data_IF_746705928228
#
_entry.id   IF_746705928228
#
_cell.length_a   1.000
_cell.length_b   1.000
_cell.length_c   1.000
_cell.angle_alpha   90.00
_cell.angle_beta   90.00
_cell.angle_gamma   90.00
#
_symmetry.space_group_name_H-M   'P 1'
#
loop_
_entity.id
_entity.type
_entity.pdbx_description
1 polymer ?
#
# COMPACT_ATOMS: atom_id res chain seq x y z
N UNK A 1 13.71 30.98 -47.61
CA UNK A 1 13.05 30.84 -46.50
C UNK A 1 13.09 31.76 -45.31
N UNK A 2 11.57 32.14 -45.33
CA UNK A 2 11.38 33.53 -44.25
C UNK A 2 11.02 32.41 -42.91
N UNK A 3 12.23 34.28 -42.26
CA UNK A 3 11.83 33.20 -40.66
C UNK A 3 10.78 32.92 -39.60
N UNK A 4 9.45 33.12 -40.41
CA UNK A 4 8.26 32.13 -39.85
C UNK A 4 8.57 31.04 -40.24
N UNK A 5 8.94 30.60 -41.43
CA UNK A 5 8.48 29.08 -41.89
C UNK A 5 9.49 28.27 -40.84
N UNK A 6 10.88 28.91 -40.59
CA UNK A 6 12.33 28.67 -39.54
C UNK A 6 11.25 28.61 -38.20
N UNK A 7 10.59 29.61 -37.68
CA UNK A 7 10.29 29.24 -36.41
C UNK A 7 9.15 28.60 -36.18
N UNK A 8 8.04 28.02 -37.38
CA UNK A 8 6.87 27.19 -37.15
C UNK A 8 7.37 25.90 -37.52
N UNK A 9 8.48 25.58 -38.35
CA UNK A 9 9.17 24.36 -38.45
C UNK A 9 9.85 23.82 -36.79
N UNK A 10 9.94 24.85 -36.47
CA UNK A 10 11.44 24.69 -34.79
C UNK A 10 10.34 24.80 -33.97
N UNK A 11 9.13 24.54 -33.61
CA UNK A 11 8.07 24.79 -32.99
C UNK A 11 7.27 23.37 -32.78
N UNK A 12 6.92 23.25 -34.08
CA UNK A 12 6.58 21.94 -34.55
C UNK A 12 7.11 20.87 -34.25
N UNK A 13 8.61 20.65 -34.72
CA UNK A 13 9.81 19.94 -34.64
C UNK A 13 9.94 19.81 -33.33
N UNK A 14 10.32 21.06 -32.45
CA UNK A 14 10.68 21.31 -30.49
C UNK A 14 9.57 20.77 -29.58
N UNK A 15 8.32 20.53 -29.88
CA UNK A 15 7.36 20.32 -29.24
C UNK A 15 6.98 18.77 -29.65
N UNK A 16 7.55 18.33 -31.18
CA UNK A 16 7.38 16.66 -31.04
C UNK A 16 8.75 16.17 -30.46
N UNK A 17 9.72 17.07 -30.71
CA UNK A 17 10.98 16.53 -29.90
C UNK A 17 10.91 16.00 -28.63
N UNK A 18 10.41 17.00 -27.55
CA UNK A 18 9.99 17.24 -26.49
C UNK A 18 9.31 16.09 -25.84
N UNK A 19 7.94 15.87 -26.93
CA UNK A 19 6.89 14.59 -26.78
C UNK A 19 7.97 13.46 -26.69
N UNK A 20 8.41 13.04 -28.43
CA UNK A 20 9.38 12.42 -28.24
C UNK A 20 10.37 11.86 -27.52
N UNK A 21 11.02 12.63 -26.81
CA UNK A 21 12.19 12.53 -25.52
C UNK A 21 11.40 12.21 -24.29
N UNK A 22 9.55 12.58 -24.08
CA UNK A 22 9.60 12.29 -22.34
C UNK A 22 8.79 10.80 -22.40
N UNK A 23 8.47 10.54 -24.61
CA UNK A 23 7.87 9.16 -24.34
C UNK A 23 9.11 8.02 -24.31
N UNK A 24 9.81 8.40 -24.75
CA UNK A 24 11.63 7.70 -24.66
C UNK A 24 12.08 7.95 -23.39
N UNK A 25 11.62 8.84 -22.64
CA UNK A 25 12.16 8.82 -21.46
C UNK A 25 11.03 7.97 -20.27
N UNK A 26 9.64 7.74 -20.85
CA UNK A 26 8.64 7.15 -20.09
C UNK A 26 9.15 5.41 -20.66
N UNK A 27 9.28 5.15 -21.99
CA UNK A 27 9.49 3.98 -22.49
C UNK A 27 10.52 3.50 -21.83
N UNK A 28 11.60 3.75 -21.48
CA UNK A 28 13.36 4.00 -21.15
C UNK A 28 13.28 3.53 -19.81
N UNK A 29 12.59 4.46 -18.83
CA UNK A 29 12.22 4.13 -17.83
C UNK A 29 11.46 2.66 -17.24
N UNK A 30 10.41 2.34 -18.30
CA UNK A 30 9.27 1.02 -18.47
C UNK A 30 10.41 -0.19 -18.40
N UNK A 31 11.66 0.08 -19.40
CA UNK A 31 12.29 -1.13 -19.67
C UNK A 31 12.90 -1.14 -18.76
N UNK A 32 14.03 0.32 -18.09
CA UNK A 32 14.95 0.16 -17.13
C UNK A 32 14.79 -0.42 -15.48
N UNK A 33 13.38 -0.09 -15.43
CA UNK A 33 12.91 -0.25 -14.33
C UNK A 33 12.85 -1.59 -13.63
N UNK A 34 12.16 -2.43 -14.90
CA UNK A 34 12.22 -3.94 -14.49
C UNK A 34 13.33 -4.50 -14.39
N UNK A 35 14.48 -4.06 -15.21
CA UNK A 35 15.66 -4.11 -14.97
C UNK A 35 16.38 -3.96 -14.01
N UNK A 36 15.75 -2.98 -13.30
CA UNK A 36 16.77 -1.97 -11.89
C UNK A 36 16.01 -2.67 -11.02
N UNK A 37 15.03 -3.66 -10.89
CA UNK A 37 15.01 -4.40 -9.56
C UNK A 37 16.58 -4.67 -9.64
N UNK A 38 17.09 -4.12 -8.17
CA UNK A 38 18.56 -4.85 -7.94
C UNK A 38 18.77 -6.05 -8.17
N UNK A 39 19.65 -6.20 -8.82
CA UNK A 39 20.00 -7.96 -8.66
C UNK A 39 20.27 -8.87 -7.27
N UNK A 40 20.23 -7.64 -6.17
CA UNK A 40 19.56 -8.27 -4.88
C UNK A 40 18.00 -8.41 -4.80
N UNK A 41 17.64 -7.52 -5.36
CA UNK A 41 16.08 -8.00 -5.19
C UNK A 41 15.47 -9.22 -5.96
N UNK A 42 16.20 -8.96 -7.29
CA UNK A 42 15.90 -10.55 -7.97
C UNK A 42 15.98 -11.43 -7.94
N UNK A 43 17.48 -11.60 -7.10
CA UNK A 43 17.95 -13.10 -6.24
C UNK A 43 17.21 -12.76 -5.04
N UNK A 44 16.76 -12.18 -4.28
CA UNK A 44 16.29 -12.55 -3.15
C UNK A 44 14.52 -13.04 -3.37
N UNK A 45 14.23 -12.59 -4.67
CA UNK A 45 12.62 -13.17 -4.77
C UNK A 45 12.48 -14.60 -5.06
N UNK A 46 13.58 -14.84 -6.34
CA UNK A 46 13.93 -16.05 -6.92
C UNK A 46 14.28 -17.02 -5.46
N UNK A 47 15.16 -16.84 -4.94
CA UNK A 47 15.25 -17.89 -3.61
C UNK A 47 14.37 -18.33 -2.31
N UNK A 48 13.66 -17.33 -2.50
CA UNK A 48 12.46 -16.90 -1.78
C UNK A 48 11.30 -17.77 -1.97
N UNK A 49 11.57 -17.76 -4.10
CA UNK A 49 10.73 -18.79 -4.31
C UNK A 49 11.15 -20.36 -4.47
N UNK A 50 12.02 -20.31 -4.57
CA UNK A 50 12.86 -21.76 -4.12
C UNK A 50 12.34 -22.61 -3.33
N UNK A 51 12.79 -21.66 -1.80
CA UNK A 51 12.34 -22.13 -0.48
C UNK A 51 10.79 -22.70 -0.58
N UNK A 52 9.77 -21.42 -1.02
CA UNK A 52 8.43 -21.87 -0.74
C UNK A 52 8.16 -23.47 -1.27
N UNK A 53 8.85 -23.81 -2.56
CA UNK A 53 8.77 -24.95 -3.25
C UNK A 53 9.29 -25.90 -2.51
N UNK A 54 10.22 -25.36 -1.95
CA UNK A 54 10.84 -26.90 -1.47
C UNK A 54 10.24 -27.22 0.28
N UNK A 55 9.39 -26.11 0.79
CA UNK A 55 8.79 -26.23 1.76
C UNK A 55 7.37 -27.36 1.26
N UNK A 56 6.74 -27.11 0.30
CA UNK A 56 5.55 -27.70 -0.12
C UNK A 56 5.93 -29.11 -1.04
N UNK A 57 7.48 -29.41 -0.84
CA UNK A 57 7.40 -30.95 -1.00
C UNK A 57 7.68 -31.95 0.32
N UNK A 58 8.04 -31.02 1.48
CA UNK A 58 8.23 -31.55 2.57
C UNK A 58 9.81 -32.51 3.02
N UNK A 59 10.52 -32.50 1.68
CA UNK A 59 11.05 -33.54 1.97
C UNK A 59 12.50 -33.42 2.56
N UNK A 60 12.92 -32.08 2.66
CA UNK A 60 14.14 -31.70 3.40
C UNK A 60 13.75 -30.05 4.30
N UNK A 61 12.79 -30.40 5.43
CA UNK A 61 12.41 -29.00 5.82
C UNK A 61 13.69 -27.98 6.27
N UNK A 62 14.08 -28.85 7.30
CA UNK A 62 15.33 -28.28 7.71
C UNK A 62 16.21 -27.49 6.92
N UNK A 63 16.51 -27.89 5.93
CA UNK A 63 17.52 -27.33 4.87
C UNK A 63 16.87 -26.02 4.53
N UNK A 64 15.27 -26.18 4.12
CA UNK A 64 14.62 -24.92 3.86
C UNK A 64 14.72 -24.07 4.39
N UNK A 65 14.26 -24.35 5.72
CA UNK A 65 14.39 -23.67 6.75
C UNK A 65 15.83 -22.78 7.35
N UNK A 66 17.15 -23.02 7.18
CA UNK A 66 18.13 -22.88 7.49
C UNK A 66 18.52 -21.81 5.69
N UNK A 67 17.82 -22.02 4.65
CA UNK A 67 18.06 -21.52 3.80
C UNK A 67 17.26 -20.45 3.56
N UNK A 68 15.78 -20.18 4.28
CA UNK A 68 15.16 -18.82 4.97
C UNK A 68 15.91 -18.09 5.64
N UNK A 69 15.87 -18.84 6.75
CA UNK A 69 17.09 -17.65 7.87
C UNK A 69 18.37 -17.28 7.03
N UNK A 70 18.75 -16.93 5.80
CA UNK A 70 19.91 -16.58 5.58
C UNK A 70 19.09 -15.53 4.64
N UNK A 71 17.94 -15.30 4.36
CA UNK A 71 17.51 -14.21 3.87
C UNK A 71 16.48 -13.65 4.23
N UNK A 72 15.74 -13.79 5.38
CA UNK A 72 14.99 -12.77 6.16
C UNK A 72 16.10 -12.01 7.20
N UNK A 73 15.25 -10.91 7.40
CA UNK A 73 16.27 -9.61 8.34
C UNK A 73 15.79 -10.07 9.80
N UNK A 74 17.64 -10.11 10.07
CA UNK A 74 18.59 -10.43 11.44
C UNK A 74 17.95 -9.47 11.84
N UNK A 75 17.25 -8.39 12.30
CA UNK A 75 16.59 -7.90 13.21
C UNK A 75 15.46 -8.26 13.79
N UNK A 76 14.73 -9.21 12.99
CA UNK A 76 13.22 -9.93 13.17
C UNK A 76 13.91 -10.75 14.32
N UNK A 77 14.63 -11.76 14.12
CA UNK A 77 15.76 -12.95 15.16
C UNK A 77 15.19 -12.19 16.82
N UNK A 78 15.60 -10.79 17.30
CA UNK A 78 15.52 -10.65 18.41
C UNK A 78 14.44 -9.71 18.78
N UNK A 79 13.14 -10.22 18.16
CA UNK A 79 11.31 -10.08 18.61
C UNK A 79 11.02 -11.01 19.34
N UNK A 80 10.83 -10.68 20.86
CA UNK A 80 10.42 -11.42 21.29
C UNK A 80 8.62 -11.35 21.43
N UNK A 81 8.58 -10.21 21.20
CA UNK A 81 7.00 -10.16 21.76
C UNK A 81 6.08 -9.63 20.14
N UNK A 82 5.29 -10.35 19.97
CA UNK A 82 4.48 -10.17 18.48
C UNK A 82 3.17 -9.19 18.72
N UNK A 83 2.73 -8.08 17.58
CA UNK A 83 1.91 -7.17 17.34
C UNK A 83 2.41 -5.46 17.32
N UNK A 84 3.58 -5.16 17.21
CA UNK A 84 3.84 -4.33 16.94
C UNK A 84 4.00 -4.02 15.42
N UNK A 85 4.00 -2.73 14.64
CA UNK A 85 3.85 -2.37 13.29
C UNK A 85 5.60 -2.82 12.70
N UNK A 86 6.23 -2.21 13.72
CA UNK A 86 7.71 -2.53 13.71
C UNK A 86 8.58 -3.80 13.49
N UNK A 87 7.53 -5.02 13.66
CA UNK A 87 7.55 -6.53 13.56
C UNK A 87 7.21 -7.25 12.73
N UNK A 88 6.17 -6.84 12.03
CA UNK A 88 5.78 -7.50 10.68
C UNK A 88 6.96 -7.12 9.59
N UNK A 89 7.15 -5.80 9.50
CA UNK A 89 8.55 -5.43 9.13
C UNK A 89 9.69 -5.96 8.92
N UNK A 90 9.90 -6.42 9.89
CA UNK A 90 11.46 -6.93 10.37
C UNK A 90 11.32 -8.17 10.14
N UNK A 91 10.08 -9.33 9.22
CA UNK A 91 10.00 -10.51 9.60
C UNK A 91 9.90 -11.49 10.94
N UNK A 92 9.67 -10.78 11.85
CA UNK A 92 9.91 -11.12 13.46
C UNK A 92 8.48 -11.91 13.49
N UNK A 93 7.61 -11.94 13.20
CA UNK A 93 6.40 -13.34 12.53
C UNK A 93 6.99 -14.45 12.24
N UNK A 94 7.66 -14.40 10.92
CA UNK A 94 8.24 -15.40 10.57
C UNK A 94 9.31 -15.85 11.12
N UNK A 95 10.30 -15.33 11.86
CA UNK A 95 11.50 -15.51 12.88
C UNK A 95 10.52 -16.45 14.20
N UNK A 96 9.42 -16.45 14.78
CA UNK A 96 8.19 -16.69 15.38
C UNK A 96 8.34 -18.22 15.30
N UNK A 97 7.59 -18.53 14.13
CA UNK A 97 7.14 -19.56 12.97
C UNK A 97 7.85 -20.54 13.10
N UNK A 98 9.57 -20.46 12.73
CA UNK A 98 10.60 -20.88 12.38
C UNK A 98 10.67 -21.62 13.22
N UNK A 99 11.22 -20.56 14.15
CA UNK A 99 12.05 -21.10 15.55
C UNK A 99 10.47 -22.63 16.45
N UNK A 100 9.50 -21.86 15.92
CA UNK A 100 8.26 -23.30 16.52
C UNK A 100 8.83 -24.43 15.86
N UNK A 101 8.50 -24.72 14.27
CA UNK A 101 8.73 -25.46 13.77
C UNK A 101 10.32 -26.10 13.69
N UNK A 102 10.99 -25.30 13.79
CA UNK A 102 12.46 -26.62 14.92
C UNK A 102 12.41 -27.28 15.89
N UNK A 103 11.45 -26.50 16.65
CA UNK A 103 11.58 -27.07 18.28
C UNK A 103 10.87 -28.31 17.83
N UNK A 104 9.82 -28.32 17.32
CA UNK A 104 8.98 -29.19 16.77
C UNK A 104 9.94 -30.56 16.04
N UNK A 105 10.61 -30.30 14.64
CA UNK A 105 11.23 -31.43 14.83
C UNK A 105 12.69 -31.75 15.58
N UNK A 106 12.95 -30.96 16.38
CA UNK A 106 13.94 -31.27 17.60
C UNK A 106 13.44 -32.23 18.40
N UNK A 107 12.19 -32.15 19.05
CA UNK A 107 11.70 -32.53 20.11
C UNK A 107 10.64 -34.05 19.47
N UNK A 108 9.77 -34.03 18.16
CA UNK A 108 9.29 -35.12 17.81
C UNK A 108 9.54 -35.32 16.17
N UNK A 109 10.80 -35.13 15.58
CA UNK A 109 11.26 -35.55 14.47
C UNK A 109 10.33 -35.28 13.07
N UNK A 110 9.27 -34.60 13.24
CA UNK A 110 8.51 -33.71 12.37
C UNK A 110 8.44 -33.21 12.94
N UNK A 111 7.41 -31.90 11.76
CA UNK A 111 7.07 -30.81 11.47
C UNK A 111 5.35 -30.99 11.48
N UNK A 112 4.71 -30.43 12.55
CA UNK A 112 3.45 -30.25 11.76
C UNK A 112 3.24 -29.64 10.65
N UNK A 113 2.24 -29.91 10.18
CA UNK A 113 1.89 -29.63 8.36
C UNK A 113 1.17 -28.03 8.54
N UNK A 114 0.60 -28.00 9.26
CA UNK A 114 -0.14 -26.91 9.26
C UNK A 114 0.46 -25.47 9.76
N UNK A 115 1.51 -25.93 9.97
CA UNK A 115 2.55 -24.44 10.50
C UNK A 115 3.47 -24.44 9.83
N UNK A 116 3.47 -25.60 8.64
CA UNK A 116 4.77 -25.62 7.45
C UNK A 116 3.93 -24.57 6.62
N UNK A 117 2.81 -25.25 6.25
CA UNK A 117 1.11 -24.80 5.38
C UNK A 117 1.36 -22.55 5.77
N UNK A 118 1.36 -22.59 7.09
CA UNK A 118 1.18 -21.07 8.00
C UNK A 118 2.50 -20.74 7.25
N UNK A 119 3.63 -20.95 7.39
CA UNK A 119 4.64 -20.67 7.24
C UNK A 119 4.85 -20.38 5.46
N UNK A 120 4.58 -21.00 4.54
CA UNK A 120 4.51 -20.81 3.19
C UNK A 120 3.53 -19.46 3.09
N UNK A 121 2.16 -19.29 3.75
CA UNK A 121 1.52 -18.14 3.23
C UNK A 121 2.20 -17.07 4.01
N UNK A 122 2.74 -16.90 4.83
CA UNK A 122 3.63 -16.14 5.19
C UNK A 122 5.01 -15.62 4.57
N UNK A 123 5.51 -16.32 3.75
CA UNK A 123 6.52 -16.84 2.45
C UNK A 123 5.71 -15.94 1.02
N UNK A 124 4.39 -16.43 0.81
CA UNK A 124 3.70 -15.54 -0.18
C UNK A 124 3.38 -14.42 0.15
N UNK A 125 3.07 -14.30 1.08
CA UNK A 125 2.17 -12.71 1.75
C UNK A 125 3.88 -11.56 1.27
N UNK A 126 4.81 -11.89 1.63
CA UNK A 126 6.25 -11.50 2.19
C UNK A 126 6.52 -11.39 0.88
N UNK A 127 6.46 -12.52 -0.55
CA UNK A 127 6.85 -12.50 -1.97
C UNK A 127 6.28 -11.24 -2.90
N UNK A 128 5.12 -11.11 -2.35
CA UNK A 128 4.19 -10.13 -2.80
C UNK A 128 3.75 -8.87 -2.26
N UNK A 129 4.72 -9.04 -1.19
CA UNK A 129 4.74 -7.61 -0.76
C UNK A 129 5.95 -6.69 -1.17
N UNK A 130 7.14 -7.94 -1.41
CA UNK A 130 8.66 -7.33 -2.20
C UNK A 130 8.25 -6.74 -3.68
N UNK A 131 7.34 -7.72 -4.26
CA UNK A 131 6.59 -7.78 -5.52
C UNK A 131 6.00 -6.56 -5.89
N UNK A 132 5.34 -5.54 -4.91
CA UNK A 132 4.00 -4.43 -4.75
C UNK A 132 4.91 -3.20 -4.58
N UNK A 133 5.76 -3.35 -3.55
CA UNK A 133 6.90 -2.42 -2.78
C UNK A 133 8.03 -1.79 -4.04
N UNK A 134 8.61 -2.77 -5.06
CA UNK A 134 9.24 -3.29 -6.15
C UNK A 134 8.46 -1.79 -7.34
N UNK A 135 7.03 -2.51 -7.52
CA UNK A 135 6.64 -1.95 -8.52
C UNK A 135 5.69 -0.39 -8.14
N UNK A 136 5.82 -0.15 -6.77
CA UNK A 136 5.72 0.93 -6.04
C UNK A 136 6.64 1.92 -6.26
N UNK A 137 7.95 1.73 -6.12
CA UNK A 137 9.66 2.21 -6.22
C UNK A 137 8.97 2.62 -7.49
N UNK A 138 9.02 2.19 -8.60
CA UNK A 138 9.02 2.26 -9.97
C UNK A 138 7.81 3.46 -10.36
N UNK A 139 6.24 3.03 -9.82
CA UNK A 139 5.47 3.81 -10.15
C UNK A 139 6.15 5.26 -9.28
N UNK A 140 6.16 5.28 -8.25
CA UNK A 140 6.82 6.46 -7.85
C UNK A 140 8.16 7.11 -8.09
N UNK A 141 8.72 6.72 -8.75
CA UNK A 141 9.85 7.65 -9.39
C UNK A 141 9.87 8.13 -10.72
N UNK A 142 8.78 7.40 -11.70
CA UNK A 142 7.92 7.94 -12.71
C UNK A 142 7.11 9.22 -12.26
N UNK A 143 6.47 8.92 -10.56
CA UNK A 143 5.56 9.89 -10.20
C UNK A 143 6.35 11.31 -9.90
N UNK A 144 7.77 11.31 -9.25
CA UNK A 144 8.26 12.30 -8.81
C UNK A 144 9.09 12.90 -9.95
N UNK A 145 9.51 12.51 -11.09
CA UNK A 145 9.73 12.90 -12.34
C UNK A 145 8.92 13.53 -13.12
N UNK A 146 7.54 13.64 -13.01
CA UNK A 146 6.11 13.75 -13.50
C UNK A 146 6.14 15.24 -12.86
N UNK A 147 5.83 15.38 -11.51
CA UNK A 147 5.69 16.46 -11.10
C UNK A 147 6.95 17.19 -11.12
N UNK A 148 8.17 16.89 -10.85
CA UNK A 148 9.62 17.59 -11.49
C UNK A 148 9.50 18.51 -13.13
N UNK A 149 8.92 17.96 -14.05
CA UNK A 149 8.79 18.07 -15.18
C UNK A 149 7.73 19.19 -15.41
N UNK A 150 6.66 18.90 -14.85
CA UNK A 150 5.40 19.52 -14.80
C UNK A 150 5.76 20.99 -13.87
N UNK A 151 6.53 20.87 -13.01
CA UNK A 151 6.92 22.60 -11.80
C UNK A 151 7.81 22.94 -12.94
N UNK A 152 8.77 22.26 -13.56
CA UNK A 152 10.00 22.91 -14.29
C UNK A 152 9.44 23.59 -15.43
N UNK A 153 7.66 22.87 -16.01
CA UNK A 153 7.16 23.40 -17.68
C UNK A 153 6.71 24.65 -16.85
N UNK A 154 5.78 24.99 -15.49
CA UNK A 154 5.00 26.00 -15.30
C UNK A 154 5.75 26.61 -14.75
N UNK A 155 7.24 26.59 -14.37
CA UNK A 155 8.21 27.79 -14.47
C UNK A 155 8.78 28.60 -15.36
N UNK A 156 9.51 27.67 -16.18
CA UNK A 156 9.04 28.46 -17.75
C UNK A 156 8.62 29.23 -18.39
N UNK A 157 7.31 28.90 -18.11
CA UNK A 157 6.15 29.44 -18.37
C UNK A 157 5.63 30.62 -18.36
N UNK A 158 6.04 30.70 -17.15
CA UNK A 158 5.58 31.90 -16.07
C UNK A 158 6.63 32.53 -16.52
N UNK A 159 8.54 32.52 -16.58
CA UNK A 159 9.59 33.49 -16.91
C UNK A 159 8.74 33.90 -18.40
N UNK A 160 8.77 33.12 -19.41
CA UNK A 160 8.43 33.42 -20.82
C UNK A 160 7.16 34.78 -20.47
N UNK A 161 6.07 34.23 -19.63
CA UNK A 161 4.87 35.29 -19.14
C UNK A 161 5.65 36.78 -19.14
N UNK A 162 6.40 36.49 -17.79
CA UNK A 162 6.70 37.30 -17.21
C UNK A 162 7.71 38.71 -18.26
N UNK A 163 8.59 37.68 -19.09
CA UNK A 163 9.90 38.38 -20.61
C UNK A 163 8.97 38.92 -21.32
N UNK A 164 7.50 37.96 -21.97
CA UNK A 164 6.81 38.86 -22.70
C UNK A 164 4.85 39.15 -22.62
N UNK A 165 4.83 39.99 -21.94
CA UNK A 165 3.77 40.21 -21.23
C UNK A 165 3.09 40.53 -22.55
N UNK A 166 2.61 39.46 -23.45
CA UNK A 166 1.91 39.81 -25.19
C UNK A 166 0.52 40.37 -25.02
N UNK A 167 0.43 41.13 -23.96
CA UNK A 167 -1.48 41.43 -24.17
C UNK A 167 -1.61 43.35 -24.33
N UNK A 168 -2.10 43.48 -25.09
CA UNK A 168 -2.99 44.56 -25.58
C UNK A 168 -3.77 44.94 -24.25
N UNK A 169 -3.99 45.22 -23.22
CA UNK A 169 -4.87 45.43 -22.02
C UNK A 169 -5.17 47.18 -22.56
N UNK A 170 -5.73 47.80 -23.43
CA UNK A 170 -5.79 49.32 -23.59
C UNK A 170 -6.12 50.04 -22.07
N UNK A 171 -6.25 49.64 -20.84
CA UNK A 171 -6.02 49.85 -19.63
C UNK A 171 -4.82 49.71 -18.98
N UNK A 172 -3.75 49.07 -19.33
CA UNK A 172 -2.72 49.36 -18.68
C UNK A 172 -2.29 49.17 -17.16
N UNK A 173 -3.38 47.90 -16.26
CA UNK A 173 -3.62 47.53 -14.77
C UNK A 173 -2.03 47.48 -14.71
N UNK A 174 -1.54 48.03 -13.78
CA UNK A 174 -0.54 47.23 -12.56
C UNK A 174 -0.23 45.90 -12.23
N UNK A 175 -1.59 45.82 -11.53
CA UNK A 175 -2.19 43.96 -11.67
C UNK A 175 -1.67 42.87 -12.66
N UNK A 176 -1.96 43.02 -13.42
CA UNK A 176 -1.33 41.69 -14.34
C UNK A 176 0.08 41.59 -14.90
N UNK A 177 1.11 42.61 -14.94
CA UNK A 177 2.35 42.43 -14.35
C UNK A 177 2.63 41.22 -13.06
N UNK A 178 1.82 41.41 -12.10
CA UNK A 178 2.48 40.99 -11.04
C UNK A 178 1.93 39.00 -11.07
N UNK A 179 0.85 38.52 -11.78
CA UNK A 179 0.11 38.04 -11.76
C UNK A 179 1.25 36.56 -11.77
N UNK A 180 1.96 36.62 -13.25
CA UNK A 180 3.51 35.80 -13.33
C UNK A 180 4.43 35.19 -12.20
N UNK A 181 4.83 36.71 -11.83
CA UNK A 181 5.58 36.88 -10.36
C UNK A 181 4.68 36.18 -9.21
N UNK A 182 3.51 36.49 -9.19
CA UNK A 182 2.63 35.10 -7.98
C UNK A 182 2.92 33.76 -8.40
N UNK A 183 2.88 33.28 -9.91
CA UNK A 183 2.87 31.92 -10.08
C UNK A 183 4.12 31.20 -9.92
N UNK A 184 5.41 32.33 -9.64
CA UNK A 184 6.24 31.62 -9.54
C UNK A 184 6.42 31.50 -8.27
N UNK A 185 6.27 32.44 -7.18
CA UNK A 185 6.57 32.14 -5.73
C UNK A 185 5.69 30.88 -5.74
N UNK A 186 4.20 30.95 -6.38
CA UNK A 186 3.74 29.55 -5.70
C UNK A 186 4.53 28.15 -6.54
N UNK A 187 4.87 28.43 -7.42
CA UNK A 187 5.65 26.95 -7.76
C UNK A 187 6.98 27.23 -7.07
N UNK A 188 7.89 27.85 -6.60
CA UNK A 188 8.60 27.92 -5.27
C UNK A 188 8.28 27.12 -4.26
N UNK A 189 7.38 27.60 -3.90
CA UNK A 189 6.18 26.77 -2.47
C UNK A 189 6.55 25.37 -2.85
N UNK A 190 5.69 25.03 -4.16
CA UNK A 190 5.21 23.58 -4.12
C UNK A 190 6.36 22.71 -4.46
N UNK A 191 7.81 23.43 -5.14
CA UNK A 191 8.62 22.68 -5.01
C UNK A 191 9.54 22.66 -4.02
N UNK A 192 9.70 23.35 -3.05
CA UNK A 192 10.04 23.45 -1.71
C UNK A 192 9.28 22.36 -0.67
N UNK A 193 7.94 22.57 -0.89
CA UNK A 193 7.10 21.24 -0.21
C UNK A 193 7.52 19.59 -0.62
N UNK A 194 7.17 19.65 -1.84
CA UNK A 194 7.80 17.80 -2.76
C UNK A 194 9.11 18.16 -2.21
N UNK A 195 10.29 18.47 -2.29
CA UNK A 195 11.87 18.59 -2.08
C UNK A 195 11.87 18.12 -0.72
N UNK A 196 11.37 19.24 0.10
CA UNK A 196 12.14 18.62 1.47
C UNK A 196 10.85 18.28 2.60
N UNK A 197 9.50 18.30 2.64
CA UNK A 197 8.62 17.49 2.72
C UNK A 197 7.78 16.33 1.85
N UNK A 198 9.16 15.95 1.51
CA UNK A 198 8.59 14.52 0.57
C UNK A 198 7.93 13.44 0.93
N UNK A 199 9.42 12.84 2.41
CA UNK A 199 8.47 11.66 2.76
C UNK A 199 6.91 12.33 3.64
N UNK A 200 6.69 13.27 4.06
CA UNK A 200 5.60 13.73 4.98
C UNK A 200 4.61 14.13 4.39
N UNK A 201 4.92 14.80 3.14
CA UNK A 201 3.58 14.63 1.61
C UNK A 201 3.63 13.42 1.39
N UNK A 202 4.35 12.49 1.11
CA UNK A 202 3.75 11.17 0.90
C UNK A 202 2.70 10.13 1.70
N UNK A 203 3.59 10.50 2.92
CA UNK A 203 2.90 9.73 3.96
C UNK A 203 1.36 10.47 3.67
N UNK A 204 1.09 11.56 3.91
CA UNK A 204 -0.12 12.47 4.17
C UNK A 204 -0.93 12.45 2.83
N UNK A 205 -0.31 12.03 1.67
CA UNK A 205 -1.10 11.58 0.31
C UNK A 205 -1.68 10.30 0.88
N UNK A 206 -1.22 9.18 0.97
CA UNK A 206 -1.66 8.02 1.38
C UNK A 206 -2.56 7.59 2.42
N UNK A 207 -2.19 8.77 3.51
CA UNK A 207 -3.51 8.59 4.68
C UNK A 207 -4.90 9.80 3.96
N UNK A 208 -4.94 9.94 2.96
CA UNK A 208 -6.29 10.58 2.26
C UNK A 208 -6.67 12.35 2.92
N UNK A 209 -6.06 12.42 4.53
CA UNK A 209 -6.52 13.34 4.80
C UNK A 209 -5.56 14.15 5.38
N UNK A 210 -4.07 14.54 4.51
CA UNK A 210 -2.80 15.53 5.07
C UNK A 210 -3.57 16.88 4.40
N UNK A 211 -3.77 18.12 5.99
CA UNK A 211 -3.90 18.94 5.58
C UNK A 211 -2.35 19.68 4.96
N UNK A 212 -1.43 19.11 5.15
CA UNK A 212 -0.20 19.28 3.91
C UNK A 212 -0.44 19.09 2.81
N UNK A 213 -0.60 18.06 2.44
CA UNK A 213 -1.22 17.28 1.10
C UNK A 213 -2.48 18.31 0.77
N UNK A 214 -3.64 18.83 1.32
CA UNK A 214 -4.07 20.01 0.51
C UNK A 214 -3.61 21.22 0.46
N UNK A 215 -2.21 21.41 1.15
CA UNK A 215 -1.63 22.87 1.11
C UNK A 215 -0.71 22.91 -0.42
N UNK A 216 -0.11 21.53 -0.33
CA UNK A 216 0.50 21.48 -1.74
C UNK A 216 -0.43 21.21 -3.11
N UNK A 217 -1.33 20.69 -2.85
CA UNK A 217 -2.08 20.90 -4.11
C UNK A 217 -2.63 22.21 -4.63
N UNK A 218 -3.21 22.96 -3.74
CA UNK A 218 -3.51 24.42 -3.74
C UNK A 218 -2.51 25.20 -4.52
N UNK A 219 -0.95 24.78 -3.81
CA UNK A 219 -0.14 25.65 -4.80
C UNK A 219 0.38 24.80 -5.87
N UNK A 220 0.07 23.84 -6.03
CA UNK A 220 0.62 23.35 -7.12
C UNK A 220 -0.30 23.10 -8.27
N UNK A 221 -1.66 23.35 -8.31
CA UNK A 221 -2.85 23.32 -9.07
C UNK A 221 -2.80 24.63 -9.71
N UNK A 222 -2.89 25.72 -8.39
CA UNK A 222 -3.41 27.16 -8.53
C UNK A 222 -2.86 27.75 -9.58
N UNK A 223 -1.29 27.29 -9.42
CA UNK A 223 -0.68 28.33 -10.45
C UNK A 223 -0.73 27.50 -11.99
N UNK A 224 -0.40 26.27 -11.86
CA UNK A 224 -0.71 25.35 -13.17
C UNK A 224 -2.22 25.72 -13.69
N UNK A 225 -3.18 26.19 -12.93
CA UNK A 225 -4.34 26.42 -13.60
C UNK A 225 -4.57 28.12 -14.49
N UNK A 226 -3.72 28.73 -13.49
CA UNK A 226 -3.29 30.20 -14.88
C UNK A 226 -2.69 30.42 -15.25
N UNK A 227 -1.87 29.67 -15.60
CA UNK A 227 -0.97 29.25 -16.46
C UNK A 227 -1.67 28.53 -18.20
N UNK A 228 -2.67 27.43 -17.74
CA UNK A 228 -3.17 26.91 -18.63
C UNK A 228 -4.16 28.01 -19.06
N UNK A 229 -4.92 28.58 -18.44
CA UNK A 229 -5.99 29.64 -19.09
C UNK A 229 -5.15 30.75 -20.07
N UNK A 230 -3.65 31.09 -19.59
CA UNK A 230 -3.13 31.70 -20.02
C UNK A 230 -2.94 31.62 -21.80
N UNK A 231 -2.23 30.18 -21.58
CA UNK A 231 -1.46 29.52 -22.89
C UNK A 231 -2.17 29.07 -23.46
N UNK A 232 -3.32 28.30 -23.01
CA UNK A 232 -4.62 27.73 -24.07
C UNK A 232 -5.69 28.26 -24.59
N UNK A 233 -5.55 29.48 -24.88
CA UNK A 233 -6.55 30.44 -25.03
C UNK A 233 -6.37 30.38 -26.99
N UNK A 234 -4.99 30.31 -27.57
CA UNK A 234 -4.87 29.99 -28.79
C UNK A 234 -4.75 28.36 -29.46
N UNK A 235 -4.41 27.69 -28.62
CA UNK A 235 -4.80 26.21 -28.70
C UNK A 235 -5.56 25.47 -28.85
N UNK A 236 -6.35 26.33 -27.90
CA UNK A 236 -8.27 25.93 -27.73
C UNK A 236 -8.90 26.53 -29.43
N UNK A 237 -8.60 27.78 -29.93
CA UNK A 237 -8.99 28.54 -30.64
C UNK A 237 -8.50 27.34 -32.00
N UNK A 238 -7.24 26.39 -32.11
CA UNK A 238 -7.00 26.16 -33.40
C UNK A 238 -8.22 24.49 -33.13
N UNK A 239 -8.56 24.04 -31.93
CA UNK A 239 -9.15 22.87 -31.80
C UNK A 239 -11.02 22.81 -32.28
N UNK A 240 -10.92 24.96 -31.75
CA UNK A 240 -12.16 24.41 -32.06
C UNK A 240 -12.53 24.64 -33.52
N UNK A 241 -11.51 24.54 -34.67
CA UNK A 241 -11.46 24.50 -36.17
C UNK A 241 -12.32 23.00 -36.55
N UNK A 242 -12.07 22.52 -35.50
CA UNK A 242 -12.23 20.76 -35.71
C UNK A 242 -13.85 20.62 -35.91
N UNK A 243 -14.64 20.01 -37.01
CA UNK A 243 -15.95 19.95 -37.09
C UNK A 243 -16.71 19.28 -36.55
N UNK A 244 -16.15 18.70 -35.44
CA UNK A 244 -16.87 18.10 -34.34
C UNK A 244 -17.13 18.66 -33.41
N UNK A 245 -16.44 19.70 -33.19
CA UNK A 245 -16.24 20.77 -31.64
C UNK A 245 -16.62 22.37 -31.81
N UNK A 246 -16.83 22.60 -33.61
CA UNK A 246 -16.99 23.75 -33.84
C UNK A 246 -18.36 24.55 -33.27
N UNK A 247 -19.34 23.53 -32.82
CA UNK A 247 -20.63 23.82 -32.39
C UNK A 247 -20.67 24.37 -30.72
N UNK A 248 -19.65 23.98 -30.43
CA UNK A 248 -19.81 23.67 -28.65
C UNK A 248 -19.29 25.59 -28.17
N UNK A 249 -19.75 25.87 -27.42
CA UNK A 249 -19.47 27.35 -26.64
C UNK A 249 -18.00 27.88 -26.57
N UNK A 250 -17.33 28.16 -26.94
CA UNK A 250 -15.59 28.15 -26.59
C UNK A 250 -15.26 28.28 -25.36
N UNK A 251 -16.63 28.88 -24.15
CA UNK A 251 -16.10 29.27 -23.06
C UNK A 251 -16.21 28.10 -22.16
N UNK A 252 -17.86 27.06 -22.46
CA UNK A 252 -17.45 25.99 -22.01
C UNK A 252 -16.50 24.92 -22.89
N UNK A 253 -16.01 24.72 -23.82
CA UNK A 253 -15.15 24.08 -24.16
C UNK A 253 -13.76 24.17 -23.15
N UNK A 254 -13.65 25.15 -23.06
CA UNK A 254 -12.31 25.83 -22.41
C UNK A 254 -12.57 25.42 -21.01
N UNK A 255 -13.42 25.36 -20.28
CA UNK A 255 -13.96 24.79 -18.61
C UNK A 255 -14.20 23.49 -18.54
N UNK A 256 -13.90 22.87 -19.77
CA UNK A 256 -14.74 21.48 -19.60
C UNK A 256 -12.66 20.92 -20.48
N UNK A 257 -11.89 21.00 -20.78
CA UNK A 257 -11.20 20.65 -20.43
C UNK A 257 -10.06 20.60 -19.59
N UNK A 258 -10.10 22.49 -19.34
CA UNK A 258 -9.11 22.55 -18.10
C UNK A 258 -9.68 21.61 -16.87
N UNK A 259 -10.91 21.56 -16.90
CA UNK A 259 -11.32 20.02 -15.14
C UNK A 259 -10.95 19.12 -16.35
N UNK A 260 -11.22 18.11 -17.17
CA UNK A 260 -10.46 17.46 -17.32
C UNK A 260 -8.89 17.32 -17.34
N UNK A 261 -8.13 17.94 -17.58
CA UNK A 261 -6.83 18.33 -17.17
C UNK A 261 -6.33 18.19 -15.48
N UNK A 262 -7.03 18.87 -14.94
CA UNK A 262 -7.12 19.15 -13.03
C UNK A 262 -7.64 17.72 -12.83
N UNK A 263 -8.67 16.95 -13.40
CA UNK A 263 -8.83 15.61 -12.83
C UNK A 263 -7.79 14.80 -12.70
N UNK A 264 -7.37 14.78 -14.13
CA UNK A 264 -6.51 13.65 -14.94
C UNK A 264 -5.32 13.89 -13.76
N UNK A 265 -4.72 14.88 -13.52
CA UNK A 265 -3.45 15.57 -12.42
C UNK A 265 -4.01 14.90 -11.11
N UNK A 266 -5.27 15.37 -10.76
CA UNK A 266 -5.41 14.24 -9.62
C UNK A 266 -5.38 12.72 -9.71
N UNK A 267 -6.41 12.51 -10.34
CA UNK A 267 -6.16 11.05 -10.47
C UNK A 267 -4.58 10.61 -10.56
N UNK A 268 -3.60 10.83 -11.39
CA UNK A 268 -1.91 10.78 -11.09
C UNK A 268 -1.62 10.83 -9.81
N UNK A 269 -2.12 11.62 -9.31
CA UNK A 269 -1.71 11.99 -7.84
C UNK A 269 -1.41 10.74 -6.66
N UNK A 270 -3.36 10.96 -7.01
CA UNK A 270 -3.82 9.52 -6.14
C UNK A 270 -3.37 7.98 -6.38
N UNK A 271 -3.44 7.57 -7.88
CA UNK A 271 -2.65 6.41 -8.48
C UNK A 271 -1.42 6.27 -7.95
N UNK A 272 -0.89 6.97 -7.05
CA UNK A 272 0.95 7.01 -7.21
C UNK A 272 0.98 6.53 -5.60
N UNK A 273 -0.25 6.80 -5.11
CA UNK A 273 0.35 6.49 -3.40
C UNK A 273 -0.60 5.59 -3.16
N UNK A 274 -0.16 3.87 -3.26
CA UNK A 274 -0.95 2.92 -2.61
C UNK A 274 0.20 2.64 -1.25
N UNK A 275 -1.05 1.99 -0.32
CA UNK A 275 -0.14 2.22 0.72
C UNK A 275 -0.19 0.70 1.20
N UNK A 276 0.75 0.29 0.09
CA UNK A 276 1.68 -1.51 0.60
C UNK A 276 1.77 -1.98 1.83
N UNK A 277 2.92 -1.36 2.60
CA UNK A 277 2.65 -1.85 3.62
C UNK A 277 1.69 -2.13 4.75
N UNK A 278 0.52 -0.89 4.82
CA UNK A 278 -0.37 -1.04 5.26
C UNK A 278 -0.95 -2.49 4.91
N UNK A 279 -1.47 -2.48 3.79
CA UNK A 279 -1.97 -3.52 3.14
C UNK A 279 -1.58 -4.93 3.44
N UNK A 280 0.00 -4.91 3.48
CA UNK A 280 0.79 -6.50 3.84
C UNK A 280 0.67 -6.59 4.96
N UNK A 281 0.68 -5.68 6.28
CA UNK A 281 0.04 -5.96 7.16
C UNK A 281 -1.18 -6.43 7.64
N UNK A 282 -2.23 -5.77 6.91
CA UNK A 282 -3.45 -5.96 7.59
C UNK A 282 -3.76 -7.70 6.50
N UNK A 283 -3.06 -8.01 5.42
CA UNK A 283 -3.37 -9.58 5.22
C UNK A 283 -2.07 -10.54 6.00
N UNK A 284 -1.25 -10.18 6.78
CA UNK A 284 -1.08 -11.16 7.93
C UNK A 284 -1.82 -11.11 9.00
N UNK A 285 -2.35 -10.22 9.30
CA UNK A 285 -3.60 -9.54 10.67
C UNK A 285 -4.62 -10.68 9.96
N UNK A 286 -4.96 -10.82 8.50
CA UNK A 286 -6.44 -11.70 8.58
C UNK A 286 -5.73 -13.16 8.49
N UNK A 287 -4.74 -13.51 8.30
CA UNK A 287 -3.76 -14.83 8.30
C UNK A 287 -4.33 -15.12 9.55
N UNK A 288 -3.76 -14.50 10.84
CA UNK A 288 -3.93 -14.71 11.95
C UNK A 288 -4.97 -14.81 12.73
N UNK A 289 -6.10 -13.82 12.15
CA UNK A 289 -7.26 -13.61 13.02
C UNK A 289 -8.30 -15.11 12.19
N UNK A 290 -7.61 -15.58 11.08
CA UNK A 290 -8.48 -16.50 10.71
C UNK A 290 -8.05 -17.91 11.67
N UNK A 291 -6.92 -18.01 11.84
CA UNK A 291 -6.21 -19.31 12.77
C UNK A 291 -6.36 -18.91 14.25
N UNK A 292 -6.60 -17.66 14.80
CA UNK A 292 -7.31 -17.44 16.22
C UNK A 292 -8.56 -17.80 16.17
N UNK A 293 -9.48 -17.96 14.89
CA UNK A 293 -11.10 -18.06 14.61
C UNK A 293 -11.18 -19.68 14.96
N UNK A 294 -10.13 -20.42 14.13
CA UNK A 294 -10.61 -21.54 14.10
C UNK A 294 -10.36 -22.48 15.50
N UNK A 295 -9.09 -21.83 16.40
CA UNK A 295 -8.66 -22.14 17.75
C UNK A 295 -9.87 -21.76 18.48
N UNK A 296 -10.65 -20.83 18.75
CA UNK A 296 -11.62 -20.52 19.17
C UNK A 296 -12.99 -21.29 19.11
N UNK A 297 -13.12 -21.83 17.58
CA UNK A 297 -13.98 -22.37 17.11
C UNK A 297 -13.98 -23.83 17.66
N UNK A 298 -12.85 -24.89 17.70
CA UNK A 298 -12.22 -26.16 18.48
C UNK A 298 -12.35 -25.64 19.98
N UNK A 299 -12.16 -24.45 20.38
CA UNK A 299 -12.08 -24.01 22.14
C UNK A 299 -14.10 -24.05 22.55
N UNK A 300 -14.91 -23.87 21.23
CA UNK A 300 -16.15 -24.02 21.52
C UNK A 300 -17.08 -25.01 21.87
N UNK A 301 -16.73 -26.41 20.35
CA UNK A 301 -17.12 -27.24 20.35
C UNK A 301 -16.94 -28.63 21.62
N UNK A 302 -15.60 -28.80 22.15
CA UNK A 302 -15.55 -29.35 23.25
C UNK A 302 -16.37 -28.96 24.36
N UNK A 303 -16.26 -27.97 24.55
CA UNK A 303 -17.21 -27.28 25.81
C UNK A 303 -18.94 -27.50 25.52
N UNK A 304 -18.74 -27.78 24.41
CA UNK A 304 -20.50 -27.96 24.15
C UNK A 304 -20.34 -29.85 24.08
N UNK A 305 -19.23 -30.15 23.53
CA UNK A 305 -19.40 -31.92 23.84
C UNK A 305 -19.53 -32.48 25.37
N UNK A 306 -18.57 -31.72 26.28
CA UNK A 306 -18.61 -31.81 27.88
C UNK A 306 -19.93 -32.10 28.65
N UNK A 307 -21.21 -32.21 27.77
CA UNK A 307 -22.41 -32.56 28.53
C UNK A 307 -23.10 -31.00 29.43
N UNK A 308 -24.43 -31.04 28.95
CA UNK A 308 -25.18 -30.27 29.92
C UNK A 308 -25.02 -29.96 31.27
N UNK A 309 -23.97 -30.79 32.17
CA UNK A 309 -23.87 -31.01 33.23
C UNK A 309 -22.53 -30.15 33.92
N UNK A 310 -22.11 -29.75 33.18
CA UNK A 310 -20.66 -29.67 33.22
C UNK A 310 -20.77 -28.16 34.29
N UNK A 311 -19.78 -27.95 35.12
CA UNK A 311 -19.65 -26.75 36.08
C UNK A 311 -19.20 -25.62 34.61
N UNK A 312 -18.70 -25.85 34.05
CA UNK A 312 -17.82 -24.77 32.81
C UNK A 312 -18.87 -24.57 31.96
N UNK A 313 -19.79 -25.03 31.54
CA UNK A 313 -21.13 -23.94 30.94
C UNK A 313 -22.06 -23.51 31.91
N UNK A 314 -22.10 -23.39 32.90
CA UNK A 314 -22.55 -22.36 33.69
C UNK A 314 -21.90 -21.17 33.76
N UNK A 315 -20.61 -21.19 33.59
CA UNK A 315 -19.46 -19.85 34.11
C UNK A 315 -19.85 -18.91 33.38
N UNK A 316 -19.50 -17.54 33.67
CA UNK A 316 -20.62 -16.67 33.74
C UNK A 316 -19.33 -16.21 32.03
N UNK A 317 -18.07 -16.44 32.56
CA UNK A 317 -16.75 -16.06 31.06
C UNK A 317 -17.36 -17.07 30.12
N UNK A 318 -17.59 -18.16 29.97
CA UNK A 318 -17.43 -18.65 29.16
C UNK A 318 -19.09 -18.87 28.13
N UNK A 319 -20.10 -17.95 29.03
CA UNK A 319 -21.00 -17.98 28.37
C UNK A 319 -20.86 -16.78 27.71
N UNK A 320 -20.16 -15.86 27.82
CA UNK A 320 -19.95 -14.05 27.29
C UNK A 320 -19.05 -14.45 26.01
N UNK A 321 -18.47 -15.50 26.78
CA UNK A 321 -17.31 -16.10 25.24
C UNK A 321 -18.25 -16.83 23.88
N UNK A 322 -19.09 -17.50 24.21
CA UNK A 322 -19.71 -18.56 23.31
C UNK A 322 -20.83 -17.33 22.69
N UNK A 323 -21.00 -16.30 23.58
CA UNK A 323 -21.83 -15.41 22.80
C UNK A 323 -21.38 -14.82 21.84
N UNK A 324 -20.20 -14.00 22.31
CA UNK A 324 -19.49 -13.28 21.40
C UNK A 324 -19.00 -13.27 20.27
N UNK A 325 -18.64 -14.86 20.34
CA UNK A 325 -17.95 -15.77 19.10
C UNK A 325 -19.54 -15.64 18.21
N UNK A 326 -20.80 -16.43 18.55
CA UNK A 326 -21.66 -16.57 18.03
C UNK A 326 -22.21 -15.28 17.02
N UNK A 327 -22.27 -14.30 17.88
CA UNK A 327 -22.56 -12.76 17.10
C UNK A 327 -21.60 -12.50 15.91
N UNK A 328 -20.42 -12.94 16.19
CA UNK A 328 -19.09 -11.92 14.56
C UNK A 328 -19.46 -13.07 13.48
N UNK A 329 -19.35 -14.22 13.56
CA UNK A 329 -19.81 -15.23 12.18
C UNK A 329 -20.89 -16.37 12.47
N UNK A 330 -22.22 -15.93 11.96
CA UNK A 330 -22.86 -16.83 12.32
C UNK A 330 -23.01 -17.94 11.31
N UNK A 331 -22.78 -17.74 9.93
CA UNK A 331 -22.62 -18.57 8.61
C UNK A 331 -21.57 -19.52 8.59
N UNK A 332 -20.13 -19.00 8.94
CA UNK A 332 -19.17 -19.62 9.20
C UNK A 332 -19.26 -20.91 10.32
N UNK A 333 -19.79 -20.78 11.52
CA UNK A 333 -20.13 -21.40 12.35
C UNK A 333 -20.72 -22.54 11.98
N UNK A 334 -21.84 -22.42 11.44
CA UNK A 334 -22.74 -23.49 10.44
C UNK A 334 -22.10 -24.32 9.26
N UNK A 335 -21.34 -23.58 8.58
CA UNK A 335 -20.15 -24.38 7.75
C UNK A 335 -19.31 -25.66 8.13
N UNK A 336 -18.33 -24.74 9.16
CA UNK A 336 -17.29 -26.13 9.89
C UNK A 336 -17.82 -26.81 10.98
N UNK A 337 -19.02 -26.40 11.38
CA UNK A 337 -19.20 -27.84 12.49
C UNK A 337 -19.84 -28.52 11.20
N UNK A 338 -19.60 -28.66 10.10
CA UNK A 338 -20.60 -30.10 9.12
C UNK A 338 -19.45 -30.74 8.84
N UNK A 339 -17.74 -30.19 8.53
CA UNK A 339 -16.58 -30.36 7.97
C UNK A 339 -15.73 -31.34 8.78
N UNK A 340 -15.99 -30.94 10.36
CA UNK A 340 -14.79 -31.43 11.06
C UNK A 340 -15.56 -31.94 12.61
N UNK A 341 -15.88 -33.19 12.05
CA UNK A 341 -16.06 -34.31 13.68
C UNK A 341 -15.01 -35.06 13.58
N UNK A 342 -13.57 -34.76 13.82
CA UNK A 342 -12.79 -35.92 14.20
C UNK A 342 -11.85 -35.59 15.04
N UNK A 343 -11.15 -34.43 15.42
CA UNK A 343 -10.34 -34.14 16.86
C UNK A 343 -10.99 -33.56 17.91
N UNK A 344 -11.45 -34.38 18.50
CA UNK A 344 -11.50 -34.03 20.19
C UNK A 344 -10.41 -33.33 20.82
N UNK A 345 -10.24 -32.18 21.04
CA UNK A 345 -9.27 -31.43 21.77
C UNK A 345 -9.48 -31.82 23.11
N UNK A 346 -8.38 -32.34 23.73
CA UNK A 346 -8.67 -32.12 25.87
C UNK A 346 -9.25 -31.01 26.00
N UNK A 347 -9.71 -30.78 27.38
CA UNK A 347 -9.65 -29.55 28.14
C UNK A 347 -8.32 -29.13 28.71
N UNK A 348 -7.37 -30.18 28.55
CA UNK A 348 -5.66 -29.87 29.08
C UNK A 348 -4.93 -29.07 27.72
N UNK A 349 -5.46 -29.52 26.61
CA UNK A 349 -5.03 -28.57 25.66
C UNK A 349 -5.10 -27.75 25.28
N UNK A 350 -6.58 -27.38 25.54
CA UNK A 350 -7.07 -25.46 25.57
C UNK A 350 -6.46 -24.69 26.42
N UNK A 351 -6.59 -25.42 27.43
CA UNK A 351 -5.83 -24.42 28.16
C UNK A 351 -4.16 -23.94 28.24
N UNK A 352 -3.44 -24.92 27.45
CA UNK A 352 -2.38 -24.85 26.71
C UNK A 352 -2.24 -23.89 25.43
N UNK A 353 -3.30 -24.21 24.51
CA UNK A 353 -3.60 -22.78 23.24
C UNK A 353 -4.16 -21.39 23.74
N UNK A 354 -4.75 -21.29 24.68
CA UNK A 354 -4.81 -20.31 25.16
C UNK A 354 -3.41 -19.43 25.93
N UNK A 355 -2.81 -20.51 26.74
CA UNK A 355 -1.57 -19.95 27.39
C UNK A 355 -0.49 -19.72 26.10
N UNK A 356 -0.34 -20.57 25.20
CA UNK A 356 0.62 -20.07 23.68
C UNK A 356 0.02 -19.26 23.22
N UNK A 357 -0.94 -18.60 22.77
CA UNK A 357 -1.59 -17.27 22.57
C UNK A 357 -1.20 -16.29 23.25
N UNK A 358 -1.38 -16.08 24.71
CA UNK A 358 -1.15 -15.56 25.18
C UNK A 358 0.13 -14.95 25.53
N UNK A 359 1.18 -16.05 25.32
CA UNK A 359 3.23 -15.89 25.11
C UNK A 359 3.07 -14.99 24.57
N UNK A 360 2.46 -15.04 23.21
CA UNK A 360 2.72 -14.42 21.58
C UNK A 360 2.73 -12.96 21.80
N UNK A 361 1.44 -12.96 22.75
CA UNK A 361 0.63 -11.73 22.55
C UNK A 361 -0.08 -10.68 21.11
N UNK A 362 -0.16 -11.64 19.94
CA UNK A 362 -0.95 -11.55 19.26
C UNK A 362 -2.59 -11.50 19.50
N UNK A 363 -3.11 -11.57 20.33
CA UNK A 363 -4.27 -11.31 20.65
C UNK A 363 -4.76 -9.45 21.31
N UNK A 364 -3.85 -9.15 21.49
CA UNK A 364 -4.05 -7.76 22.03
C UNK A 364 -4.52 -6.75 21.35
N UNK A 365 -4.41 -7.04 19.52
CA UNK A 365 -4.53 -6.23 18.39
C UNK A 365 -5.75 -7.31 17.30
N UNK A 366 -6.32 -8.36 17.81
CA UNK A 366 -6.83 -9.51 16.79
C UNK A 366 -8.14 -8.96 17.11
N UNK A 367 -8.83 -9.34 16.11
CA UNK A 367 -10.12 -9.07 16.19
C UNK A 367 -11.45 -9.77 17.15
N UNK A 368 -10.59 -11.03 17.66
CA UNK A 368 -10.84 -11.81 19.26
C UNK A 368 -10.37 -11.03 19.86
N UNK A 369 -10.03 -10.15 20.27
CA UNK A 369 -9.42 -10.22 21.71
C UNK A 369 -10.43 -10.02 23.00
N UNK A 370 -11.97 -9.39 22.84
CA UNK A 370 -12.83 -9.57 23.94
C UNK A 370 -13.35 -11.23 24.09
N UNK A 371 -13.27 -12.37 22.89
CA UNK A 371 -13.39 -13.13 23.18
C UNK A 371 -12.51 -14.43 24.05
N UNK A 372 -10.83 -13.81 23.53
CA UNK A 372 -10.05 -14.07 24.40
C UNK A 372 -9.65 -13.92 25.82
N UNK A 373 -9.92 -12.59 26.03
CA UNK A 373 -10.18 -11.95 27.37
C UNK A 373 -11.10 -12.51 27.88
N UNK A 374 -12.24 -13.05 27.83
CA UNK A 374 -13.23 -14.15 28.48
C UNK A 374 -12.44 -15.18 28.85
N UNK A 375 -12.03 -16.17 28.07
CA UNK A 375 -11.32 -17.54 28.03
C UNK A 375 -10.20 -16.96 29.33
N UNK A 376 -9.19 -16.06 29.12
CA UNK A 376 -8.44 -15.76 29.74
C UNK A 376 -8.99 -15.04 31.35
N UNK A 377 -9.90 -14.56 31.46
CA UNK A 377 -10.77 -14.84 32.65
C UNK A 377 -11.12 -15.84 33.49
N UNK A 378 -11.64 -17.04 32.86
CA UNK A 378 -11.90 -18.22 33.04
C UNK A 378 -11.27 -19.26 33.92
N UNK A 379 -9.87 -18.85 33.07
CA UNK A 379 -8.67 -19.79 33.58
C UNK A 379 -8.03 -19.07 34.96
N UNK A 380 -7.58 -18.01 34.87
CA UNK A 380 -7.91 -17.52 36.21
C UNK A 380 -8.99 -17.48 37.27
N UNK A 381 -10.39 -17.76 36.90
CA UNK A 381 -11.05 -18.21 38.19
C UNK A 381 -10.85 -19.63 38.61
N UNK A 382 -10.04 -20.19 37.82
CA UNK A 382 -10.04 -21.95 38.09
C UNK A 382 -8.65 -22.39 38.98
N UNK A 383 -7.55 -21.09 39.00
CA UNK A 383 -6.63 -21.17 39.84
C UNK A 383 -6.73 -20.41 41.10
#
# INVERSE_FOLDING_TARGET
>A
MEASQIITLLSGAGLGAILSAILVFVSNNKSRSLEYMSEEHLYYRNNLRIIIKDLYSLEDVQKSLNELKLLLDAKGKRIGMVGGYSIYLKDGHIWILVNRIESELKNNGKASKELIEKLISYLELLLDYELSTSRKKVRYKLFETFVFISLALGTVLSIIWFIKPNWRDANGDIIACWIPLICLILFLISFFLFYFLRDSLRLSLGNGNSFLTMIFLIFYLLPSFVIIQRYNENAIEALSRISFLENIDKDKFIFIIRGALSILEILFLIFSVDDVKNQYIEEIRSVENADIFEYLLKINNAIENEGESSSLRKNQYIRRFQKSLAKKNPRKLEKMVLEEQEEMVLEEEWEKVISDLQKENLWKKSLYKKEITYLDKYLKDKI
#
